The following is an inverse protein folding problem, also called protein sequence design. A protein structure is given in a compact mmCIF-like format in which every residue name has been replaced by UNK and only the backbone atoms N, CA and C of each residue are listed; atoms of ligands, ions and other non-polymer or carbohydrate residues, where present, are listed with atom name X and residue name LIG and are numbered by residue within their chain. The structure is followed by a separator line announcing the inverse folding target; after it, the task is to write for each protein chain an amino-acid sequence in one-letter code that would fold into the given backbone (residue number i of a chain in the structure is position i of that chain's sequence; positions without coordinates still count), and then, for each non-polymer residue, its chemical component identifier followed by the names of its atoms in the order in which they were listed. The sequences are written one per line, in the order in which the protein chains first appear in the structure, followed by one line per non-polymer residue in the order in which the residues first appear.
data_IF_262954990860
#
_entry.id   IF_262954990860
#
_cell.length_a   1.000
_cell.length_b   1.000
_cell.length_c   1.000
_cell.angle_alpha   90.00
_cell.angle_beta   90.00
_cell.angle_gamma   90.00
#
_symmetry.space_group_name_H-M   'P 1'
#
loop_
_entity.id
_entity.type
_entity.pdbx_description
1 polymer ?
#
# COMPACT_ATOMS: atom_id res chain seq x y z
N UNK A 1 -25.03 -6.17 -30.81
CA UNK A 1 -25.49 -5.86 -29.25
C UNK A 1 -23.49 -5.73 -28.46
N UNK A 2 -24.16 -4.61 -27.75
CA UNK A 2 -22.63 -4.16 -27.01
C UNK A 2 -22.31 -4.99 -26.01
N UNK A 3 -20.72 -5.41 -25.97
CA UNK A 3 -20.68 -6.24 -24.61
C UNK A 3 -21.11 -5.85 -23.36
N UNK A 4 -21.58 -6.22 -22.07
CA UNK A 4 -21.85 -5.80 -21.19
C UNK A 4 -20.60 -5.83 -20.13
N UNK A 5 -19.34 -6.50 -20.93
CA UNK A 5 -18.21 -6.51 -20.01
C UNK A 5 -17.25 -6.18 -20.95
N UNK A 6 -15.45 -5.83 -20.37
CA UNK A 6 -14.33 -6.04 -21.22
C UNK A 6 -13.50 -6.43 -20.46
N UNK A 7 -12.70 -7.24 -21.02
CA UNK A 7 -11.35 -7.14 -20.23
C UNK A 7 -10.37 -6.41 -19.92
N UNK A 8 -9.84 -5.30 -18.78
CA UNK A 8 -9.37 -4.55 -18.55
C UNK A 8 -7.53 -4.59 -18.86
N UNK A 9 -7.46 -5.92 -18.83
CA UNK A 9 -5.69 -6.25 -19.44
C UNK A 9 -5.57 -5.58 -20.46
N UNK A 10 -6.71 -6.25 -21.34
CA UNK A 10 -6.77 -5.74 -23.08
C UNK A 10 -6.39 -4.38 -23.36
N UNK A 11 -7.25 -3.25 -22.83
CA UNK A 11 -7.11 -2.15 -22.51
C UNK A 11 -5.07 -1.38 -22.05
N UNK A 12 -4.71 -2.23 -21.01
CA UNK A 12 -3.94 -1.63 -20.45
C UNK A 12 -2.72 -2.12 -21.61
N UNK A 13 -2.83 -3.58 -21.90
CA UNK A 13 -1.71 -4.08 -23.00
C UNK A 13 -1.67 -3.24 -24.01
N UNK A 14 -3.07 -3.10 -25.05
CA UNK A 14 -3.05 -1.86 -26.15
C UNK A 14 -2.27 -1.04 -25.89
N UNK A 15 -2.40 -0.03 -25.17
CA UNK A 15 -2.10 1.42 -24.62
C UNK A 15 -0.89 1.36 -24.15
N UNK A 16 0.00 0.21 -23.50
CA UNK A 16 1.19 0.28 -23.37
C UNK A 16 2.17 -0.23 -24.30
N UNK A 17 1.98 -1.33 -25.38
CA UNK A 17 2.58 -1.32 -26.69
C UNK A 17 2.50 -0.42 -27.74
N UNK A 18 1.67 0.54 -28.15
CA UNK A 18 1.87 1.54 -28.84
C UNK A 18 2.67 2.54 -28.91
N UNK A 19 3.98 2.29 -28.36
CA UNK A 19 5.15 2.72 -28.51
C UNK A 19 6.18 2.10 -29.16
N UNK A 20 6.06 1.48 -29.33
CA UNK A 20 7.47 0.40 -29.73
C UNK A 20 6.74 -1.01 -31.03
N UNK A 21 7.80 -0.84 -31.92
CA UNK A 21 7.38 -0.80 -33.61
C UNK A 21 7.10 -3.05 -33.07
N UNK A 22 5.75 -3.27 -33.99
CA UNK A 22 5.53 -4.63 -34.84
C UNK A 22 5.94 -5.56 -33.86
N UNK A 23 6.73 -5.84 -32.60
CA UNK A 23 7.14 -7.13 -31.57
C UNK A 23 6.11 -7.02 -30.75
N UNK A 24 5.45 -8.44 -30.97
CA UNK A 24 4.25 -9.41 -30.88
C UNK A 24 4.27 -9.78 -29.49
N UNK A 25 4.98 -8.90 -28.50
CA UNK A 25 5.22 -9.66 -27.17
C UNK A 25 3.91 -8.90 -26.65
N UNK A 26 2.80 -9.82 -26.66
CA UNK A 26 1.66 -9.49 -25.57
C UNK A 26 2.01 -10.12 -23.88
N UNK A 27 2.74 -9.23 -23.57
CA UNK A 27 3.10 -8.70 -22.22
C UNK A 27 1.82 -8.89 -21.17
N UNK A 28 1.78 -9.74 -20.42
CA UNK A 28 0.69 -10.26 -19.79
C UNK A 28 0.62 -9.81 -18.69
N UNK A 29 -0.14 -8.45 -18.54
CA UNK A 29 -0.44 -7.95 -17.76
C UNK A 29 -0.99 -8.20 -15.96
N UNK A 30 -1.88 -9.46 -16.35
CA UNK A 30 -2.54 -10.18 -15.10
C UNK A 30 -1.92 -11.39 -15.66
N UNK A 31 -1.92 -12.20 -14.22
CA UNK A 31 -1.34 -13.67 -14.68
C UNK A 31 -2.27 -14.31 -15.34
N UNK A 32 -1.69 -15.26 -16.43
CA UNK A 32 -2.26 -15.99 -16.85
C UNK A 32 -3.53 -17.42 -15.74
N UNK A 33 -2.86 -17.47 -14.79
CA UNK A 33 -3.15 -18.77 -14.36
C UNK A 33 -4.54 -18.96 -13.77
N UNK A 34 -5.39 -20.17 -14.38
CA UNK A 34 -6.88 -20.49 -14.32
C UNK A 34 -7.17 -20.25 -12.66
N UNK A 35 -6.80 -19.88 -11.36
CA UNK A 35 -6.93 -19.66 -10.70
C UNK A 35 -6.98 -18.21 -10.53
N UNK A 36 -7.19 -17.30 -11.51
CA UNK A 36 -7.06 -15.83 -11.02
C UNK A 36 -7.73 -15.12 -12.55
N UNK A 37 -8.95 -14.14 -11.69
CA UNK A 37 -10.16 -13.94 -12.55
C UNK A 37 -9.44 -12.93 -13.27
N UNK A 38 -9.30 -12.16 -14.74
CA UNK A 38 -9.01 -11.28 -15.37
C UNK A 38 -9.74 -10.23 -14.66
N UNK A 39 -9.43 -8.56 -14.95
CA UNK A 39 -10.52 -8.20 -14.12
C UNK A 39 -11.26 -7.69 -15.06
N UNK A 40 -12.48 -7.51 -15.29
CA UNK A 40 -13.58 -7.44 -15.64
C UNK A 40 -14.46 -5.71 -15.96
N UNK A 41 -14.08 -5.12 -16.72
CA UNK A 41 -14.93 -4.11 -16.98
C UNK A 41 -16.39 -4.18 -16.97
N UNK A 42 -17.49 -3.71 -16.51
CA UNK A 42 -19.17 -3.71 -16.54
C UNK A 42 -19.56 -2.33 -16.78
N UNK A 43 -20.53 -2.22 -17.58
CA UNK A 43 -21.10 -0.84 -17.85
C UNK A 43 -22.27 -1.03 -16.81
N UNK A 44 -22.85 0.36 -16.86
CA UNK A 44 -23.64 0.87 -16.04
C UNK A 44 -23.22 0.83 -14.43
N UNK A 45 -22.11 0.24 -13.68
CA UNK A 45 -21.82 0.57 -12.83
C UNK A 45 -20.54 1.19 -13.11
N UNK A 46 -19.48 2.15 -12.08
CA UNK A 46 -18.24 2.65 -11.50
C UNK A 46 -17.37 1.19 -11.90
N UNK A 47 -16.04 1.31 -12.45
CA UNK A 47 -14.71 0.50 -12.71
C UNK A 47 -13.48 1.19 -12.04
N UNK A 48 -13.55 0.97 -10.70
CA UNK A 48 -12.22 1.91 -10.34
C UNK A 48 -10.91 0.44 -9.99
N UNK A 49 -9.74 2.06 -9.78
CA UNK A 49 -8.85 0.79 -9.85
C UNK A 49 -7.79 1.69 -8.75
N UNK A 50 -7.73 1.14 -7.59
CA UNK A 50 -6.40 1.00 -6.84
C UNK A 50 -5.48 1.64 -7.36
N UNK A 51 -5.00 2.95 -7.47
CA UNK A 51 -3.55 3.47 -7.26
C UNK A 51 -2.85 3.33 -5.85
N UNK A 52 -1.71 2.35 -5.79
CA UNK A 52 -0.51 2.84 -4.47
C UNK A 52 0.34 3.29 -4.91
N UNK A 53 0.62 4.83 -4.88
CA UNK A 53 2.33 5.12 -4.81
C UNK A 53 2.85 4.91 -3.75
N UNK A 54 4.28 5.36 -4.07
CA UNK A 54 4.92 5.00 -2.68
C UNK A 54 6.45 5.00 -2.80
N UNK A 55 7.51 5.41 -2.38
CA UNK A 55 8.52 5.06 -2.47
C UNK A 55 9.31 3.64 -1.87
N UNK A 56 8.60 3.01 -1.88
CA UNK A 56 8.74 1.63 -1.35
C UNK A 56 10.23 1.47 -1.35
N UNK A 57 11.05 1.95 -0.27
CA UNK A 57 12.20 1.49 -0.23
C UNK A 57 12.99 0.91 1.20
N UNK A 58 12.45 -0.38 1.01
CA UNK A 58 12.08 -1.55 0.26
C UNK A 58 10.83 -1.38 0.27
N UNK A 59 9.75 -2.35 -0.31
CA UNK A 59 8.89 -2.86 -0.05
C UNK A 59 8.34 -3.87 1.26
N UNK A 60 7.45 -4.20 2.01
CA UNK A 60 7.15 -4.91 3.08
C UNK A 60 6.26 -5.51 3.33
N UNK A 61 5.91 -6.85 4.29
CA UNK A 61 4.42 -6.87 4.24
C UNK A 61 3.16 -6.53 4.77
N UNK A 62 4.17 -5.54 5.44
CA UNK A 62 2.79 -4.13 5.99
C UNK A 62 2.65 -3.38 4.57
N UNK A 63 2.94 -3.58 3.58
CA UNK A 63 2.51 -2.63 2.76
C UNK A 63 1.46 -3.21 1.64
N UNK A 64 2.01 -4.48 1.41
CA UNK A 64 0.98 -5.76 0.99
C UNK A 64 -0.31 -6.02 1.71
N UNK A 65 -0.08 -6.21 3.09
CA UNK A 65 -1.46 -5.97 3.76
C UNK A 65 -2.05 -5.08 3.58
N UNK A 66 -1.64 -3.92 3.60
CA UNK A 66 -2.61 -2.78 3.71
C UNK A 66 -3.41 -2.73 2.04
N UNK A 67 -2.35 -3.23 0.87
CA UNK A 67 -2.76 -3.36 0.13
C UNK A 67 -4.04 -4.30 -0.64
N UNK A 68 -3.77 -5.47 0.02
CA UNK A 68 -5.14 -6.78 0.15
C UNK A 68 -5.83 -5.94 0.72
N UNK A 69 -5.46 -5.31 2.13
CA UNK A 69 -7.03 -5.15 2.99
C UNK A 69 -8.00 -4.24 2.25
N UNK A 70 -7.08 -3.17 1.53
CA UNK A 70 -8.11 -2.32 0.67
C UNK A 70 -8.52 -2.57 -0.54
N UNK A 71 -8.08 -3.62 -1.05
CA UNK A 71 -8.71 -4.86 -1.99
C UNK A 71 -9.92 -5.13 -1.76
N UNK A 72 -9.64 -6.06 -0.65
CA UNK A 72 -10.64 -7.43 -0.21
C UNK A 72 -11.83 -6.28 0.81
N UNK A 73 -11.43 -5.30 1.21
CA UNK A 73 -12.51 -4.43 1.89
C UNK A 73 -13.51 -3.85 1.13
N UNK A 74 -13.20 -3.17 -0.33
CA UNK A 74 -14.00 -2.03 -0.94
C UNK A 74 -14.60 -2.83 -1.85
N UNK A 75 -15.43 -3.95 -1.74
CA UNK A 75 -15.55 -4.40 -2.88
C UNK A 75 -17.23 -3.41 -3.43
N UNK A 76 -17.68 -2.76 -2.87
CA UNK A 76 -18.92 -1.87 -2.65
C UNK A 76 -18.17 -0.53 -3.98
N UNK A 77 -16.84 -0.08 -3.72
CA UNK A 77 -16.44 0.48 -4.49
C UNK A 77 -16.40 0.17 -5.99
N UNK A 78 -16.62 -1.30 -6.39
CA UNK A 78 -16.26 -1.64 -7.49
C UNK A 78 -15.13 -1.66 -7.98
N UNK A 79 -14.04 -1.99 -7.08
CA UNK A 79 -12.45 -2.13 -7.24
C UNK A 79 -12.17 -3.55 -8.38
N UNK A 80 -11.68 -2.86 -9.44
CA UNK A 80 -11.60 -4.37 -10.03
C UNK A 80 -9.86 -4.75 -10.23
N UNK A 81 -9.02 -3.58 -10.44
CA UNK A 81 -7.97 -3.83 -10.12
C UNK A 81 -7.11 -2.91 -9.25
N UNK A 82 -5.76 -3.20 -8.43
CA UNK A 82 -4.85 -2.19 -7.98
C UNK A 82 -3.49 -2.02 -9.08
N UNK A 83 -2.96 -1.21 -9.25
CA UNK A 83 -1.71 -0.58 -9.28
C UNK A 83 -0.76 0.25 -8.66
N UNK A 84 0.55 -0.74 -8.20
CA UNK A 84 1.09 -0.44 -7.42
C UNK A 84 2.61 0.86 -8.31
N UNK A 85 2.91 1.72 -7.99
CA UNK A 85 3.61 3.03 -8.56
C UNK A 85 4.39 2.96 -7.29
N UNK A 86 5.72 2.29 -7.64
CA UNK A 86 7.30 2.76 -7.06
C UNK A 86 7.69 4.09 -7.50
N UNK A 87 7.51 5.22 -6.64
CA UNK A 87 7.74 6.78 -7.64
C UNK A 87 9.57 6.49 -7.75
N UNK A 88 9.67 7.77 -8.63
CA UNK A 88 11.41 7.63 -9.47
C UNK A 88 12.14 7.93 -7.93
N UNK A 89 13.44 7.38 -8.12
CA UNK A 89 14.24 7.87 -7.49
C UNK A 89 14.81 9.45 -7.20
N UNK A 90 14.70 10.58 -7.59
CA UNK A 90 14.52 11.87 -7.27
C UNK A 90 13.72 12.30 -5.97
N UNK A 91 12.12 11.80 -6.08
CA UNK A 91 11.45 11.55 -5.18
C UNK A 91 11.99 10.97 -3.91
N UNK A 92 12.50 9.70 -4.13
CA UNK A 92 13.23 9.12 -2.73
C UNK A 92 14.49 10.04 -2.13
N UNK A 93 14.88 10.62 -3.04
CA UNK A 93 16.14 11.20 -2.54
C UNK A 93 16.00 12.75 -1.87
N UNK A 94 14.59 13.50 -2.54
CA UNK A 94 14.12 14.55 -2.04
C UNK A 94 13.26 14.39 -0.58
N UNK A 95 12.82 13.17 -0.73
CA UNK A 95 12.17 12.65 1.20
C UNK A 95 13.28 12.35 2.13
N UNK A 96 14.18 12.07 1.71
CA UNK A 96 15.80 12.27 2.02
C UNK A 96 16.46 13.44 2.95
N UNK A 97 16.43 14.18 1.75
CA UNK A 97 17.27 15.56 2.06
C UNK A 97 15.82 16.30 3.17
N UNK A 98 14.79 15.97 2.71
CA UNK A 98 13.46 16.63 3.44
C UNK A 98 13.86 16.22 5.35
N UNK A 99 14.04 14.68 5.42
CA UNK A 99 14.42 14.02 6.72
C UNK A 99 15.60 14.75 7.40
N UNK A 100 16.55 14.79 6.35
CA UNK A 100 17.87 15.25 7.03
C UNK A 100 17.68 16.96 7.14
N UNK A 101 16.68 17.74 6.75
CA UNK A 101 16.95 19.20 6.66
C UNK A 101 15.82 19.18 8.21
N UNK A 102 14.78 18.14 8.75
CA UNK A 102 14.00 18.35 10.27
C UNK A 102 14.73 17.99 10.44
N UNK A 103 15.52 17.03 11.10
CA UNK A 103 16.43 16.85 12.08
C UNK A 103 17.52 18.12 12.11
N UNK A 104 18.45 18.24 11.34
CA UNK A 104 18.99 19.37 11.35
C UNK A 104 17.90 20.93 12.26
N UNK A 105 16.90 21.08 12.00
CA UNK A 105 16.48 21.89 12.36
C UNK A 105 15.42 21.56 13.93
N UNK A 106 15.07 20.05 14.31
CA UNK A 106 15.38 19.77 15.93
C UNK A 106 16.42 19.69 16.38
N UNK A 107 17.49 19.66 15.86
CA UNK A 107 18.54 19.63 16.98
C UNK A 107 19.09 20.71 17.34
N UNK A 108 19.02 22.03 16.29
CA UNK A 108 19.27 23.57 16.69
C UNK A 108 17.64 24.26 17.95
N UNK A 109 16.82 23.64 17.14
CA UNK A 109 15.62 24.11 18.29
C UNK A 109 16.33 23.34 19.92
N UNK A 110 16.43 21.94 19.55
CA UNK A 110 16.74 21.60 21.12
C UNK A 110 18.47 22.61 21.87
N UNK A 111 19.51 22.92 21.05
CA UNK A 111 20.74 23.55 21.48
C UNK A 111 19.67 24.85 21.72
N UNK A 112 19.29 24.92 21.05
CA UNK A 112 18.56 26.76 21.69
C UNK A 112 17.63 26.76 22.88
N UNK A 113 17.09 25.80 23.15
CA UNK A 113 16.32 25.47 24.28
C UNK A 113 17.46 25.20 25.68
N UNK A 114 18.60 24.65 25.26
CA UNK A 114 19.10 24.13 26.33
C UNK A 114 20.20 25.12 26.60
N UNK A 115 20.73 26.20 25.61
CA UNK A 115 21.40 27.50 25.94
C UNK A 115 20.32 28.40 26.59
N UNK A 116 19.18 28.34 26.25
CA UNK A 116 18.06 29.69 27.07
C UNK A 116 17.85 29.30 28.53
N UNK A 117 18.15 27.39 28.87
CA UNK A 117 18.16 26.94 30.21
C UNK A 117 18.88 27.40 31.08
N UNK A 118 20.35 27.64 29.95
CA UNK A 118 21.45 27.66 31.04
C UNK A 118 21.84 29.62 31.08
N UNK A 119 20.96 30.10 30.06
CA UNK A 119 21.13 31.32 30.90
C UNK A 119 20.02 31.88 31.59
N UNK A 120 19.34 31.23 31.72
CA UNK A 120 18.18 31.44 32.75
C UNK A 120 18.62 31.15 34.22
N UNK A 121 18.99 30.12 34.59
CA UNK A 121 20.26 29.32 35.16
C UNK A 121 21.19 30.10 35.90
N UNK A 122 21.98 30.86 34.70
CA UNK A 122 23.23 31.96 35.28
C UNK A 122 22.45 33.44 36.15
N UNK A 123 21.65 33.83 35.51
CA UNK A 123 20.91 35.19 35.45
C UNK A 123 20.18 34.77 37.19
N UNK A 124 19.55 33.93 37.55
CA UNK A 124 18.83 33.43 38.67
C UNK A 124 19.68 33.38 39.98
N UNK A 125 21.07 33.39 39.65
CA UNK A 125 22.00 33.48 41.22
C UNK A 125 21.78 32.08 42.06
N UNK A 126 21.23 30.71 41.78
CA UNK A 126 21.00 29.89 42.48
C UNK A 126 22.13 29.04 42.15
N UNK A 127 22.87 29.76 43.47
CA UNK A 127 23.88 28.13 43.62
C UNK A 127 22.89 26.94 44.06
N UNK A 128 22.55 26.21 43.51
CA UNK A 128 21.84 25.21 43.28
C UNK A 128 23.00 23.90 43.95
N UNK A 129 23.21 23.42 45.04
CA UNK A 129 23.81 22.30 45.13
C UNK A 129 23.79 20.84 44.66
N UNK A 130 24.74 20.34 44.38
CA UNK A 130 24.96 19.37 43.46
C UNK A 130 23.72 18.03 43.97
N UNK A 131 22.36 18.05 43.22
CA UNK A 131 21.78 16.69 43.34
C UNK A 131 22.50 16.08 42.09
N UNK A 132 22.56 15.17 42.14
CA UNK A 132 23.11 13.79 40.49
C UNK A 132 22.35 14.36 39.22
N UNK A 133 22.61 14.79 38.50
CA UNK A 133 22.18 14.53 37.48
C UNK A 133 23.31 13.41 36.65
N UNK A 134 22.39 12.19 36.59
CA UNK A 134 22.66 10.68 36.47
C UNK A 134 22.41 10.63 35.49
N UNK A 135 23.55 10.54 34.18
CA UNK A 135 23.46 10.90 32.70
C UNK A 135 22.82 9.46 32.01
N UNK A 136 21.52 10.20 31.43
CA UNK A 136 21.02 9.07 29.74
C UNK A 136 21.75 9.90 28.86
N UNK A 137 23.29 9.59 28.74
CA UNK A 137 24.09 10.16 27.77
C UNK A 137 23.94 8.78 26.68
N UNK A 138 23.51 8.07 26.16
CA UNK A 138 24.03 7.12 25.44
C UNK A 138 22.60 7.25 24.38
N UNK A 139 22.85 7.37 22.85
CA UNK A 139 22.16 7.45 21.69
C UNK A 139 22.45 8.36 20.71
N UNK A 140 23.62 9.41 20.65
CA UNK A 140 23.82 10.35 19.78
C UNK A 140 24.37 9.85 18.48
N UNK A 141 25.25 9.11 18.80
CA UNK A 141 26.43 8.10 17.92
C UNK A 141 25.72 7.31 17.06
N UNK A 142 24.64 6.69 17.06
CA UNK A 142 23.60 5.78 16.27
C UNK A 142 23.21 6.56 14.23
N UNK A 143 22.55 7.38 15.16
CA UNK A 143 21.66 8.45 14.23
C UNK A 143 22.42 9.00 12.96
N UNK A 144 23.84 8.92 12.75
CA UNK A 144 24.56 9.49 11.82
C UNK A 144 24.65 8.74 10.68
N UNK A 145 24.69 6.80 11.50
CA UNK A 145 24.83 5.64 10.12
C UNK A 145 23.21 5.75 9.46
N UNK A 146 22.57 6.44 10.44
CA UNK A 146 20.86 6.06 9.64
C UNK A 146 20.46 6.93 8.15
N UNK A 147 21.60 8.12 8.32
CA UNK A 147 21.63 8.96 6.46
C UNK A 147 22.20 8.28 5.48
N UNK A 148 22.94 7.58 5.67
CA UNK A 148 23.38 6.57 4.70
C UNK A 148 22.77 5.17 4.09
N UNK A 149 21.52 4.85 4.33
CA UNK A 149 21.19 3.96 4.04
C UNK A 149 20.41 3.07 3.20
N UNK A 150 20.26 2.27 2.46
CA UNK A 150 20.19 1.61 1.02
C UNK A 150 19.09 1.92 0.26
N UNK A 151 19.34 2.92 -0.66
CA UNK A 151 18.87 3.53 -1.84
C UNK A 151 18.60 2.57 -3.02
N UNK A 152 17.85 1.95 -2.91
CA UNK A 152 17.35 0.60 -4.38
C UNK A 152 16.79 1.58 -5.48
N UNK A 153 17.42 1.65 -6.49
CA UNK A 153 17.10 2.26 -7.45
C UNK A 153 15.18 1.81 -7.94
N UNK A 154 14.66 2.48 -8.85
CA UNK A 154 13.10 2.17 -9.23
C UNK A 154 13.17 0.96 -9.48
N UNK A 155 14.17 0.17 -10.53
CA UNK A 155 13.69 -1.04 -11.45
C UNK A 155 13.91 -1.67 -9.68
N UNK A 156 15.20 -1.82 -9.18
CA UNK A 156 14.97 -2.48 -7.92
C UNK A 156 13.48 -2.92 -6.69
N UNK A 157 13.12 -1.39 -6.69
CA UNK A 157 11.94 -1.50 -5.82
C UNK A 157 10.31 -2.06 -6.68
N UNK A 158 10.56 -2.07 -7.87
CA UNK A 158 9.34 -2.86 -8.53
C UNK A 158 10.16 -4.43 -9.07
N UNK A 159 11.43 -4.79 -9.11
CA UNK A 159 11.36 -6.16 -8.98
C UNK A 159 10.86 -6.84 -7.43
N UNK A 160 11.20 -6.04 -6.33
CA UNK A 160 10.75 -6.68 -4.90
C UNK A 160 9.06 -6.78 -5.14
N UNK A 161 8.16 -5.95 -5.83
CA UNK A 161 7.15 -6.26 -5.43
C UNK A 161 6.64 -7.30 -6.52
N UNK A 162 7.21 -7.86 -7.09
CA UNK A 162 7.12 -9.06 -8.14
C UNK A 162 7.22 -8.61 -9.67
N UNK A 163 8.72 -8.24 -10.28
CA UNK A 163 9.15 -8.50 -11.48
C UNK A 163 8.47 -8.28 -12.85
N UNK A 164 7.40 -7.47 -12.76
CA UNK A 164 6.66 -6.85 -13.87
C UNK A 164 6.78 -5.03 -14.05
N UNK A 165 6.78 -4.67 -15.04
CA UNK A 165 7.23 -3.17 -15.37
C UNK A 165 6.93 -2.65 -14.64
N UNK A 166 7.52 -1.36 -14.19
CA UNK A 166 7.02 -0.41 -13.28
C UNK A 166 6.88 0.54 -14.09
N UNK A 167 5.83 1.68 -14.06
CA UNK A 167 5.51 3.38 -14.81
C UNK A 167 6.52 3.83 -13.87
N UNK A 168 6.79 4.93 -14.81
CA UNK A 168 7.44 6.04 -14.02
C UNK A 168 6.58 7.16 -14.13
N UNK A 169 7.09 8.02 -12.80
CA UNK A 169 5.99 9.09 -12.25
C UNK A 169 5.26 9.78 -14.13
N UNK A 170 6.34 10.57 -14.45
CA UNK A 170 6.34 11.24 -15.85
C UNK A 170 5.27 9.90 -16.60
N UNK A 171 5.12 9.06 -17.26
CA UNK A 171 4.38 8.19 -17.88
C UNK A 171 3.26 7.96 -17.35
N UNK A 172 2.78 8.27 -15.62
CA UNK A 172 1.85 7.72 -15.28
C UNK A 172 0.62 8.77 -16.22
N UNK A 173 0.71 9.38 -15.78
CA UNK A 173 -0.15 10.72 -16.21
C UNK A 173 -1.26 10.37 -17.41
N UNK A 174 0.09 10.62 -18.79
CA UNK A 174 -0.43 10.09 -19.92
C UNK A 174 -0.76 8.59 -20.17
N UNK A 175 -0.34 7.88 -19.44
CA UNK A 175 -1.21 6.31 -19.72
C UNK A 175 -2.60 6.71 -18.80
N UNK A 176 -2.78 6.93 -17.88
CA UNK A 176 -4.24 7.14 -17.26
C UNK A 176 -4.57 7.77 -18.22
N UNK A 177 -4.42 8.62 -18.59
CA UNK A 177 -5.50 9.54 -19.66
C UNK A 177 -5.75 8.70 -20.59
N UNK A 178 -4.56 7.72 -21.71
CA UNK A 178 -5.10 7.33 -22.68
C UNK A 178 -5.87 6.07 -22.01
N UNK A 179 -5.43 5.38 -20.88
CA UNK A 179 -6.50 4.44 -20.62
C UNK A 179 -8.02 4.75 -20.16
N UNK A 180 -8.19 6.18 -19.57
CA UNK A 180 -9.48 6.39 -18.80
C UNK A 180 -10.13 6.47 -20.47
N UNK A 181 -9.61 7.05 -21.34
CA UNK A 181 -10.28 7.68 -22.68
C UNK A 181 -10.71 6.31 -23.92
N UNK A 182 -9.70 5.61 -23.66
CA UNK A 182 -9.85 3.70 -24.52
C UNK A 182 -10.67 3.37 -23.75
N UNK A 183 -10.97 2.97 -22.57
CA UNK A 183 -12.29 2.46 -21.86
C UNK A 183 -13.62 3.46 -21.42
N UNK A 184 -13.72 4.89 -21.73
CA UNK A 184 -14.84 5.93 -22.02
C UNK A 184 -15.54 5.73 -23.52
N UNK A 185 -14.19 5.86 -24.45
CA UNK A 185 -15.01 5.40 -26.01
C UNK A 185 -16.00 4.11 -26.41
N UNK A 186 -15.49 3.24 -25.50
CA UNK A 186 -16.06 1.90 -25.63
C UNK A 186 -17.49 1.64 -24.42
N UNK A 187 -17.81 2.93 -23.71
CA UNK A 187 -19.00 3.20 -23.19
C UNK A 187 -18.68 2.51 -21.87
N UNK A 188 -17.44 2.33 -20.91
CA UNK A 188 -17.58 1.93 -19.96
C UNK A 188 -16.82 2.93 -18.39
N UNK A 189 -17.33 3.29 -17.60
CA UNK A 189 -16.87 4.23 -16.71
C UNK A 189 -15.48 3.53 -16.21
N UNK A 190 -14.28 4.54 -16.15
CA UNK A 190 -13.45 3.86 -15.33
C UNK A 190 -12.48 4.95 -13.97
N UNK A 191 -12.78 5.11 -12.73
CA UNK A 191 -11.74 5.85 -12.06
C UNK A 191 -10.41 5.36 -11.26
N UNK A 192 -10.19 6.61 -10.90
CA UNK A 192 -8.84 5.87 -9.93
C UNK A 192 -9.30 6.05 -8.60
N UNK A 193 -8.66 5.58 -7.42
CA UNK A 193 -8.70 5.66 -5.79
C UNK A 193 -8.01 5.65 -5.72
N UNK A 194 -6.89 6.63 -4.82
CA UNK A 194 -5.21 6.23 -4.65
C UNK A 194 -5.53 5.70 -2.92
N UNK A 195 -5.12 4.77 -3.14
CA UNK A 195 -4.75 4.20 -1.54
C UNK A 195 -3.26 4.85 -1.24
N UNK A 196 -3.25 5.56 0.57
CA UNK A 196 -2.39 5.92 0.76
C UNK A 196 -1.98 5.68 2.21
N UNK A 197 -0.87 5.30 2.67
CA UNK A 197 -0.15 4.87 3.59
C UNK A 197 -0.94 6.26 4.92
N UNK A 198 -0.61 5.72 6.13
CA UNK A 198 -0.83 6.50 7.13
C UNK A 198 -0.19 8.03 7.30
N UNK A 199 1.09 7.66 6.87
CA UNK A 199 1.15 9.39 7.26
C UNK A 199 1.14 10.37 6.36
N UNK A 200 0.19 10.09 5.43
CA UNK A 200 -0.24 11.03 4.16
C UNK A 200 -1.63 11.50 4.75
N UNK A 201 -1.91 11.06 5.58
CA UNK A 201 -3.73 11.65 6.18
C UNK A 201 -3.05 11.75 7.68
N UNK A 202 -3.73 13.27 7.82
CA UNK A 202 -3.23 13.60 9.15
C UNK A 202 -4.46 14.55 9.64
N UNK A 203 -4.76 14.50 11.03
CA UNK A 203 -5.69 15.78 11.22
C UNK A 203 -5.52 17.33 10.75
N UNK A 204 -4.35 17.90 10.06
CA UNK A 204 -4.42 18.72 9.50
C UNK A 204 -4.58 19.05 7.84
N UNK A 205 -4.68 17.54 7.06
CA UNK A 205 -4.95 17.56 5.87
C UNK A 205 -4.80 16.01 5.09
N UNK A 206 -5.44 16.53 3.91
CA UNK A 206 -4.36 15.13 2.89
C UNK A 206 -4.24 15.68 2.02
N UNK A 207 -3.41 14.73 0.58
CA UNK A 207 -2.95 15.04 -0.52
C UNK A 207 -4.08 14.86 -1.38
N UNK A 208 -5.14 15.64 -1.59
CA UNK A 208 -6.38 15.95 -2.37
C UNK A 208 -5.57 16.12 -3.85
N UNK A 209 -6.65 15.14 -4.51
CA UNK A 209 -6.11 15.57 -5.78
C UNK A 209 -4.69 15.12 -6.66
N UNK A 210 -3.91 14.19 -5.62
CA UNK A 210 -2.77 13.95 -5.98
C UNK A 210 -2.62 12.58 -6.96
N UNK A 211 -2.03 12.42 -7.67
CA UNK A 211 -2.43 11.40 -9.02
C UNK A 211 -3.48 11.70 -9.66
N UNK A 212 -4.28 12.71 -10.05
CA UNK A 212 -5.64 12.66 -10.20
C UNK A 212 -6.43 12.43 -9.84
N UNK A 213 -6.27 11.58 -8.38
CA UNK A 213 -7.44 10.94 -7.56
C UNK A 213 -8.20 11.95 -6.41
N UNK A 214 -9.16 11.88 -6.58
CA UNK A 214 -10.40 12.81 -5.74
C UNK A 214 -11.04 12.09 -4.86
N UNK A 215 -10.32 10.23 -4.76
CA UNK A 215 -11.05 9.88 -3.79
C UNK A 215 -9.76 8.69 -3.40
N UNK A 216 -9.75 8.93 -1.63
CA UNK A 216 -9.00 8.31 -1.13
C UNK A 216 -9.33 7.15 -0.15
N UNK A 217 -8.51 5.90 -0.12
CA UNK A 217 -8.26 4.74 0.85
C UNK A 217 -6.95 5.00 1.83
N UNK A 218 -7.66 4.77 2.97
CA UNK A 218 -6.31 5.00 4.27
C UNK A 218 -6.62 3.61 4.99
N UNK A 219 -5.66 3.18 5.60
CA UNK A 219 -5.77 1.90 6.49
C UNK A 219 -4.72 2.06 7.31
N UNK A 220 -4.97 1.10 8.74
CA UNK A 220 -3.45 1.27 9.49
C UNK A 220 -2.79 0.23 9.20
N UNK A 221 -3.04 -0.78 8.62
CA UNK A 221 -2.16 -1.99 8.43
C UNK A 221 -1.11 -1.43 8.53
N UNK A 222 0.37 -1.99 9.75
CA UNK A 222 1.36 -1.65 9.86
C UNK A 222 1.46 0.18 10.40
N UNK A 223 0.94 0.29 10.25
CA UNK A 223 1.25 1.93 11.00
C UNK A 223 0.11 2.56 11.58
N UNK A 224 0.04 3.05 12.87
CA UNK A 224 -1.32 3.68 13.35
C UNK A 224 -1.64 5.13 12.83
N UNK A 225 -2.72 5.10 12.41
CA UNK A 225 -3.07 7.05 11.97
C UNK A 225 -3.51 7.64 13.23
N UNK A 226 -3.28 8.85 12.59
CA UNK A 226 -3.28 10.19 14.00
C UNK A 226 -4.51 10.33 14.41
N UNK A 227 -5.90 9.93 13.56
CA UNK A 227 -7.24 10.14 13.85
C UNK A 227 -8.22 9.14 14.10
N UNK A 228 -6.81 7.85 14.64
CA UNK A 228 -7.79 6.69 15.37
C UNK A 228 -7.34 7.13 16.81
N UNK A 229 -8.51 6.97 17.77
CA UNK A 229 -8.02 7.05 19.65
C UNK A 229 -8.43 5.67 19.99
N UNK A 230 -7.69 5.38 20.83
CA UNK A 230 -8.46 4.11 21.63
C UNK A 230 -9.15 4.50 23.03
N UNK A 231 -10.42 4.58 23.50
CA UNK A 231 -10.68 4.70 24.30
C UNK A 231 -10.73 3.99 25.84
N UNK A 232 -10.80 4.31 26.83
CA UNK A 232 -10.27 3.11 28.19
C UNK A 232 -10.68 1.75 27.91
N UNK A 233 -11.93 1.20 27.40
CA UNK A 233 -12.45 0.10 27.55
C UNK A 233 -11.77 -0.52 26.02
N UNK A 234 -10.51 -0.15 25.47
CA UNK A 234 -10.21 -0.59 24.48
C UNK A 234 -10.46 -0.35 22.69
N UNK A 235 -11.65 -0.02 23.26
CA UNK A 235 -12.29 0.39 21.85
C UNK A 235 -11.69 1.49 21.04
N UNK A 236 -11.70 1.17 20.03
CA UNK A 236 -11.38 2.53 18.42
C UNK A 236 -12.70 3.57 18.07
N UNK A 237 -11.86 4.80 18.57
CA UNK A 237 -13.13 5.77 17.75
C UNK A 237 -12.07 6.55 17.32
N UNK A 238 -13.39 7.41 15.72
CA UNK A 238 -12.51 8.24 15.01
C UNK A 238 -12.65 9.47 15.70
N UNK A 239 -11.09 10.64 15.06
CA UNK A 239 -11.29 11.28 16.09
C UNK A 239 -12.10 12.46 14.63
N UNK A 240 -12.43 13.41 14.77
CA UNK A 240 -12.79 14.47 13.69
C UNK A 240 -11.66 15.11 12.93
N UNK A 241 -11.71 15.09 11.81
CA UNK A 241 -10.81 15.73 10.70
C UNK A 241 -11.55 17.29 10.78
N UNK A 242 -10.90 18.14 10.59
CA UNK A 242 -11.41 19.48 10.57
C UNK A 242 -11.63 19.57 9.09
N UNK A 243 -11.29 19.54 8.44
CA UNK A 243 -11.09 19.29 6.65
C UNK A 243 -12.27 18.21 6.18
N UNK A 244 -12.93 17.94 6.86
CA UNK A 244 -13.95 16.44 6.64
C UNK A 244 -15.18 16.79 7.38
N UNK A 245 -16.18 16.17 6.71
CA UNK A 245 -17.23 16.21 7.46
C UNK A 245 -17.45 15.09 8.36
N UNK A 246 -18.20 14.82 9.41
CA UNK A 246 -18.62 13.44 10.12
C UNK A 246 -18.29 11.70 9.21
N UNK A 247 -17.52 11.75 10.15
CA UNK A 247 -17.42 10.09 9.42
C UNK A 247 -19.24 9.46 9.76
N UNK A 248 -19.23 8.83 8.67
CA UNK A 248 -20.24 8.10 8.21
C UNK A 248 -19.99 6.31 8.44
N UNK A 249 -20.68 5.00 8.64
CA UNK A 249 -20.02 4.00 8.77
C UNK A 249 -20.71 4.04 7.10
N UNK A 250 -19.47 2.82 6.36
CA UNK A 250 -20.08 2.62 5.00
C UNK A 250 -21.00 2.10 4.73
N UNK A 251 -22.40 2.91 4.29
CA UNK A 251 -23.71 1.65 4.90
C UNK A 251 -23.52 0.69 3.22
N UNK A 252 -23.74 -0.61 3.01
CA UNK A 252 -23.91 -1.50 2.06
C UNK A 252 -25.11 -1.40 1.45
N UNK A 253 -25.15 -1.67 0.09
CA UNK A 253 -26.34 -2.60 -0.54
C UNK A 253 -26.29 -3.96 -0.20
N UNK A 254 -26.93 -4.55 0.52
CA UNK A 254 -27.18 -5.92 0.82
C UNK A 254 -27.76 -6.67 -0.97
N UNK A 255 -28.39 -6.12 -1.16
CA UNK A 255 -28.60 -6.79 -2.78
C UNK A 255 -27.35 -7.14 -3.72
N UNK A 256 -26.23 -5.48 -3.26
CA UNK A 256 -25.12 -5.77 -4.79
C UNK A 256 -24.36 -6.60 -3.54
N UNK A 257 -24.19 -6.67 -2.33
CA UNK A 257 -23.18 -7.56 -1.86
C UNK A 257 -23.72 -9.42 -1.95
N UNK A 258 -24.68 -9.38 -2.27
CA UNK A 258 -25.28 -10.84 -2.27
C UNK A 258 -25.13 -11.13 -3.55
N UNK A 259 -25.03 -10.29 -4.60
CA UNK A 259 -24.93 -10.79 -5.62
C UNK A 259 -23.26 -10.82 -6.20
N UNK A 260 -22.79 -9.84 -5.32
CA UNK A 260 -20.83 -10.25 -5.90
C UNK A 260 -20.90 -11.64 -5.22
N UNK A 261 -21.26 -11.52 -3.82
CA UNK A 261 -20.44 -13.26 -3.42
C UNK A 261 -21.02 -14.22 -4.30
N UNK A 262 -22.31 -14.29 -5.01
CA UNK A 262 -22.72 -15.00 -5.84
C UNK A 262 -21.95 -15.01 -7.04
N UNK A 263 -21.57 -14.30 -7.61
CA UNK A 263 -20.28 -14.38 -8.65
C UNK A 263 -19.13 -14.95 -8.28
N UNK A 264 -18.94 -14.51 -7.24
CA UNK A 264 -17.49 -14.97 -6.79
C UNK A 264 -18.05 -16.48 -6.64
N UNK A 265 -18.66 -17.09 -6.16
CA UNK A 265 -18.99 -18.52 -5.67
C UNK A 265 -19.46 -19.41 -6.81
N UNK A 266 -19.89 -18.49 -8.05
CA UNK A 266 -19.79 -19.47 -9.42
C UNK A 266 -18.95 -19.43 -10.17
N UNK A 267 -17.88 -18.35 -9.24
CA UNK A 267 -15.76 -18.86 -10.27
C UNK A 267 -15.74 -19.44 -10.01
N UNK A 268 -15.48 -19.36 -8.13
CA UNK A 268 -14.64 -21.03 -7.23
C UNK A 268 -15.24 -22.34 -7.76
N UNK A 269 -16.45 -22.38 -7.98
CA UNK A 269 -16.94 -23.44 -8.46
C UNK A 269 -16.86 -23.59 -9.96
N UNK A 270 -16.67 -22.85 -11.25
CA UNK A 270 -16.04 -23.07 -12.32
C UNK A 270 -14.64 -23.45 -12.42
N UNK A 271 -13.69 -22.70 -11.62
CA UNK A 271 -12.49 -23.42 -11.64
C UNK A 271 -12.78 -24.59 -10.39
N UNK A 272 -13.44 -25.10 -9.19
CA UNK A 272 -12.84 -25.95 -8.78
C UNK A 272 -13.21 -27.40 -9.67
N UNK A 273 -14.52 -26.73 -10.57
CA UNK A 273 -14.66 -28.15 -11.32
C UNK A 273 -13.29 -28.10 -12.80
N UNK A 274 -12.81 -27.67 -13.11
CA UNK A 274 -11.89 -28.23 -13.95
C UNK A 274 -10.51 -28.37 -13.30
N UNK A 275 -10.57 -28.57 -11.98
CA UNK A 275 -9.36 -28.98 -11.25
C UNK A 275 -9.97 -30.79 -10.83
N UNK A 276 -11.19 -30.70 -9.80
CA UNK A 276 -11.79 -31.62 -9.23
C UNK A 276 -13.41 -31.88 -9.63
N UNK A 277 -13.96 -32.01 -10.40
CA UNK A 277 -15.11 -32.43 -10.39
C UNK A 277 -16.00 -32.96 -9.84
N UNK A 278 -15.47 -34.13 -9.22
CA UNK A 278 -15.64 -34.78 -8.56
C UNK A 278 -15.97 -33.76 -6.75
N UNK A 279 -15.67 -33.12 -6.43
CA UNK A 279 -15.84 -33.00 -5.03
C UNK A 279 -16.72 -31.83 -5.05
N UNK A 280 -17.08 -30.67 -5.93
CA UNK A 280 -18.67 -29.67 -5.53
C UNK A 280 -19.44 -31.07 -5.93
N UNK A 281 -19.63 -31.74 -6.67
CA UNK A 281 -20.57 -33.07 -6.58
C UNK A 281 -20.57 -33.93 -5.24
N UNK A 282 -19.67 -34.20 -4.50
CA UNK A 282 -19.83 -34.53 -3.44
C UNK A 282 -19.95 -33.95 -2.14
N UNK A 283 -19.80 -32.50 -2.06
CA UNK A 283 -20.04 -31.94 -1.48
C UNK A 283 -21.59 -31.45 -1.15
N UNK A 284 -22.29 -31.14 -3.20
CA UNK A 284 -23.43 -31.27 -2.87
C UNK A 284 -24.49 -32.43 -2.36
N UNK A 285 -24.40 -33.32 -2.91
CA UNK A 285 -24.32 -34.83 -2.50
C UNK A 285 -24.60 -35.13 -0.92
N UNK A 286 -23.89 -34.72 0.13
CA UNK A 286 -23.51 -34.33 1.60
C UNK A 286 -24.61 -32.87 1.55
N UNK A 287 -24.68 -31.79 1.27
CA UNK A 287 -25.70 -30.88 1.69
C UNK A 287 -26.02 -30.00 0.42
N UNK A 288 -27.55 -30.68 0.46
CA UNK A 288 -28.14 -29.80 -0.70
C UNK A 288 -28.13 -28.01 -0.90
N UNK A 289 -27.81 -27.81 0.35
CA UNK A 289 -28.08 -26.24 0.32
C UNK A 289 -26.56 -25.78 0.88
N UNK A 290 -25.42 -26.95 0.36
CA UNK A 290 -24.00 -26.27 0.03
C UNK A 290 -23.79 -24.69 -0.49
N UNK A 291 -24.72 -24.33 -1.52
CA UNK A 291 -24.14 -23.17 -2.23
C UNK A 291 -24.67 -21.78 -1.45
N UNK A 292 -25.80 -22.72 -0.79
CA UNK A 292 -26.76 -21.14 0.10
C UNK A 292 -26.26 -21.19 1.43
N UNK A 293 -25.60 -21.89 1.93
CA UNK A 293 -24.42 -21.97 3.09
C UNK A 293 -23.01 -20.93 2.72
N UNK A 294 -22.45 -21.39 2.25
CA UNK A 294 -21.70 -20.77 1.14
C UNK A 294 -21.75 -18.88 0.91
N UNK A 295 -23.12 -18.77 0.14
CA UNK A 295 -23.39 -17.52 0.20
C UNK A 295 -23.53 -16.83 1.22
N UNK A 296 -23.95 -17.39 2.40
CA UNK A 296 -23.99 -16.92 3.47
C UNK A 296 -23.08 -16.54 4.51
N UNK A 297 -22.40 -17.60 4.10
CA UNK A 297 -20.49 -17.35 5.00
C UNK A 297 -20.44 -16.37 4.31
N UNK A 298 -19.80 -16.89 2.89
CA UNK A 298 -19.30 -15.41 1.87
C UNK A 298 -20.16 -13.77 2.56
N UNK A 299 -21.53 -13.65 2.37
CA UNK A 299 -21.91 -12.38 2.99
C UNK A 299 -21.64 -12.48 4.61
N UNK A 300 -21.73 -12.95 5.29
CA UNK A 300 -21.30 -12.68 6.56
C UNK A 300 -19.95 -11.76 7.00
N UNK A 301 -18.90 -12.92 6.51
CA UNK A 301 -17.39 -12.66 6.52
C UNK A 301 -17.51 -11.31 6.02
N UNK A 302 -18.09 -10.65 4.81
CA UNK A 302 -18.11 -9.61 3.77
C UNK A 302 -18.64 -8.34 4.83
N UNK A 303 -19.80 -8.94 5.10
CA UNK A 303 -20.48 -7.91 5.73
C UNK A 303 -19.80 -7.66 7.09
N UNK A 304 -19.29 -8.11 7.77
CA UNK A 304 -18.13 -7.83 9.09
C UNK A 304 -16.94 -7.41 8.97
N UNK A 305 -16.68 -7.30 7.43
CA UNK A 305 -15.63 -6.49 7.11
C UNK A 305 -15.73 -5.14 6.26
N UNK A 306 -17.19 -5.03 6.03
CA UNK A 306 -17.69 -3.51 5.45
C UNK A 306 -18.16 -2.77 6.84
N UNK A 307 -18.63 -3.45 7.72
CA UNK A 307 -19.62 -2.72 8.83
C UNK A 307 -18.39 -2.07 9.88
N UNK A 308 -17.11 -2.31 9.84
CA UNK A 308 -15.69 -1.48 10.22
C UNK A 308 -15.27 -0.43 9.44
N UNK A 309 -15.79 -0.07 8.42
CA UNK A 309 -15.36 1.21 7.52
C UNK A 309 -16.12 2.28 7.72
N UNK A 310 -15.68 3.19 7.56
CA UNK A 310 -15.78 4.40 7.55
C UNK A 310 -15.41 5.39 6.78
N UNK A 311 -16.55 6.78 6.09
CA UNK A 311 -16.29 7.44 5.11
C UNK A 311 -16.45 8.76 5.25
N UNK A 312 -15.75 9.81 5.09
CA UNK A 312 -15.72 11.49 5.27
C UNK A 312 -15.65 11.56 3.98
N UNK A 313 -16.46 12.95 4.00
CA UNK A 313 -16.53 13.75 2.65
C UNK A 313 -15.77 14.89 2.76
N UNK A 314 -14.75 15.65 2.50
CA UNK A 314 -14.13 17.35 2.02
C UNK A 314 -15.34 18.02 1.99
N UNK A 315 -15.18 18.66 3.18
CA UNK A 315 -15.61 20.41 3.96
C UNK A 315 -15.83 21.00 1.62
N UNK A 316 -16.99 21.54 1.15
CA UNK A 316 -17.11 22.66 0.51
C UNK A 316 -16.58 21.57 -1.00
N UNK A 317 -16.44 20.51 -1.73
CA UNK A 317 -15.92 19.82 -2.37
C UNK A 317 -17.22 18.76 -2.59
N UNK A 318 -17.68 18.50 -3.97
CA UNK A 318 -18.70 17.64 -4.82
C UNK A 318 -17.47 16.41 -5.31
N UNK A 319 -17.75 15.26 -4.58
CA UNK A 319 -17.37 14.14 -5.28
C UNK A 319 -15.97 13.38 -4.44
N UNK A 320 -15.46 14.24 -3.69
CA UNK A 320 -14.16 14.02 -3.01
C UNK A 320 -14.04 13.20 -1.45
N UNK A 321 -13.55 12.32 -1.17
CA UNK A 321 -14.18 11.55 -0.30
C UNK A 321 -12.53 10.56 0.47
N UNK A 322 -12.85 10.31 1.72
CA UNK A 322 -11.37 9.63 2.46
C UNK A 322 -12.61 8.21 2.86
N UNK A 323 -11.73 7.39 2.51
CA UNK A 323 -12.61 6.28 3.58
C UNK A 323 -11.18 5.27 3.97
N UNK A 324 -12.08 4.86 5.42
CA UNK A 324 -10.44 4.31 6.31
C UNK A 324 -11.29 3.43 6.26
N UNK A 325 -9.88 2.19 6.53
CA UNK A 325 -10.02 0.89 6.38
C UNK A 325 -9.10 0.08 7.17
N UNK A 326 -9.86 -0.12 8.58
CA UNK A 326 -9.08 -0.76 9.82
C UNK A 326 -8.45 -2.11 9.38
N UNK A 327 -7.32 -1.92 10.18
CA UNK A 327 -6.81 -3.31 10.48
C UNK A 327 -7.33 -4.08 11.24
N UNK A 328 -8.25 -5.33 11.55
CA UNK A 328 -8.77 -6.34 12.38
C UNK A 328 -7.71 -6.28 13.55
N UNK A 329 -8.55 -6.60 14.35
CA UNK A 329 -7.88 -6.99 16.08
C UNK A 329 -6.82 -7.91 16.14
N UNK A 330 -7.27 -9.15 15.25
CA UNK A 330 -5.80 -9.91 15.00
C UNK A 330 -4.82 -10.04 13.98
N UNK A 331 -4.90 -8.61 13.20
CA UNK A 331 -3.66 -8.55 12.01
C UNK A 331 -3.09 -7.29 12.29
N UNK A 332 -3.77 -6.79 13.69
CA UNK A 332 -1.84 -5.90 14.06
C UNK A 332 -0.82 -6.24 15.03
N UNK A 333 -0.77 -7.48 14.77
CA UNK A 333 0.72 -8.21 14.93
C UNK A 333 2.03 -8.04 13.80
N UNK A 334 1.27 -7.22 12.58
CA UNK A 334 2.14 -7.33 11.50
C UNK A 334 3.18 -5.61 11.89
N UNK A 335 3.99 -5.73 13.00
CA UNK A 335 5.10 -4.57 13.54
C UNK A 335 6.28 -5.00 12.65
N UNK A 336 6.46 -5.13 11.57
CA UNK A 336 7.74 -5.29 10.50
C UNK A 336 8.66 -3.91 10.78
N UNK A 337 8.22 -2.85 11.76
CA UNK A 337 9.43 -2.09 11.88
C UNK A 337 9.01 -0.44 10.61
N UNK A 338 8.41 -0.68 10.01
CA UNK A 338 8.64 0.05 8.52
C UNK A 338 9.78 -0.10 7.72
N UNK A 339 9.90 0.48 6.65
CA UNK A 339 11.06 0.26 5.54
C UNK A 339 12.30 0.88 6.12
N UNK A 340 12.32 2.59 7.62
CA UNK A 340 13.17 2.72 8.09
C UNK A 340 13.78 1.33 8.52
N UNK A 341 13.11 0.69 9.69
CA UNK A 341 13.97 -0.35 10.65
C UNK A 341 14.28 -1.01 9.82
N UNK A 342 13.77 -1.77 8.92
CA UNK A 342 14.84 -2.57 7.78
C UNK A 342 15.62 -2.25 7.62
N UNK A 343 15.66 -1.00 6.96
CA UNK A 343 17.42 -0.50 6.59
C UNK A 343 17.87 -0.25 7.56
N UNK A 344 17.55 -0.03 8.86
CA UNK A 344 19.00 -0.08 9.99
C UNK A 344 19.05 -1.88 10.44
N UNK A 345 18.62 -2.78 10.14
CA UNK A 345 18.71 -4.12 10.34
C UNK A 345 19.47 -4.57 8.98
N UNK A 346 19.55 -3.80 7.88
CA UNK A 346 20.24 -3.96 7.10
C UNK A 346 21.63 -3.41 6.95
N UNK A 347 22.03 -2.16 7.24
CA UNK A 347 22.94 -1.61 7.74
C UNK A 347 23.49 -2.28 9.05
N UNK A 348 23.24 -2.43 9.99
CA UNK A 348 23.83 -3.23 10.88
C UNK A 348 24.13 -4.84 11.37
N UNK A 349 23.43 -5.80 10.51
CA UNK A 349 23.75 -7.03 9.99
C UNK A 349 24.54 -7.55 8.83
N UNK A 350 25.33 -7.93 9.50
CA UNK A 350 26.14 -9.15 8.64
C UNK A 350 25.61 -9.60 7.70
N UNK A 351 26.26 -9.64 6.25
CA UNK A 351 25.71 -10.14 5.62
C UNK A 351 25.20 -11.73 5.41
N UNK A 352 25.59 -12.99 5.93
CA UNK A 352 25.81 -13.63 6.25
C UNK A 352 24.14 -14.19 6.96
N UNK A 353 23.74 -13.62 7.67
CA UNK A 353 22.29 -13.39 8.55
C UNK A 353 21.01 -12.69 7.87
N UNK A 354 21.62 -11.75 7.00
CA UNK A 354 20.50 -10.80 6.79
C UNK A 354 19.57 -11.73 6.20
N UNK A 355 19.32 -12.78 5.47
CA UNK A 355 18.48 -13.18 5.06
C UNK A 355 17.67 -13.96 5.66
N UNK A 356 17.91 -14.29 6.87
CA UNK A 356 16.78 -15.25 8.31
C UNK A 356 16.38 -13.86 9.03
N UNK A 357 17.12 -12.54 9.36
CA UNK A 357 16.63 -11.37 9.55
C UNK A 357 15.70 -10.29 9.08
N UNK A 358 15.40 -10.60 7.71
CA UNK A 358 14.37 -9.89 6.91
C UNK A 358 13.41 -10.87 6.49
N UNK A 359 13.31 -12.31 6.53
CA UNK A 359 12.50 -13.08 6.27
C UNK A 359 10.56 -12.91 7.22
N UNK A 360 10.03 -12.85 6.06
CA UNK A 360 8.47 -12.39 6.91
C UNK A 360 8.63 -11.30 7.03
N UNK A 361 9.54 -10.07 7.02
CA UNK A 361 9.16 -8.86 6.90
C UNK A 361 9.58 -7.88 5.53
N UNK A 362 10.35 -8.40 4.82
CA UNK A 362 10.35 -8.01 3.69
C UNK A 362 9.81 -8.85 2.10
N UNK A 363 9.32 -7.87 0.97
CA UNK A 363 8.26 -8.78 0.12
C UNK A 363 9.23 -9.99 -0.45
N UNK A 364 10.38 -9.56 -0.25
CA UNK A 364 11.10 -10.61 -1.06
C UNK A 364 12.62 -10.71 -0.73
N UNK A 365 12.59 -11.18 0.38
CA UNK A 365 14.19 -11.24 1.41
C UNK A 365 15.19 -11.80 0.31
N UNK A 366 14.97 -12.63 -0.43
CA UNK A 366 16.59 -13.23 -1.23
C UNK A 366 16.29 -12.08 -2.07
N UNK A 367 16.14 -11.86 -2.94
CA UNK A 367 16.41 -10.95 -3.90
C UNK A 367 16.65 -9.38 -3.04
N UNK A 368 16.39 -8.90 -1.92
CA UNK A 368 16.46 -7.47 -1.10
C UNK A 368 18.31 -7.86 -0.71
N UNK A 369 18.48 -8.86 -0.24
CA UNK A 369 19.83 -9.61 0.11
C UNK A 369 20.60 -9.59 -1.27
N UNK A 370 20.32 -9.67 -2.04
CA UNK A 370 21.23 -9.61 -3.84
C UNK A 370 21.47 -8.14 -3.58
N UNK A 371 20.13 -7.44 -3.45
CA UNK A 371 20.62 -6.11 -3.90
C UNK A 371 21.41 -5.67 -2.97
N UNK A 372 21.73 -5.70 -1.56
CA UNK A 372 22.22 -5.62 -0.27
C UNK A 372 24.21 -5.73 -0.79
N UNK A 373 23.71 -7.15 -1.19
CA UNK A 373 25.17 -7.63 -1.51
C UNK A 373 25.87 -6.91 -2.53
N UNK A 374 25.52 -6.58 -3.94
CA UNK A 374 25.80 -5.80 -4.86
C UNK A 374 26.32 -4.35 -4.50
N UNK A 375 25.42 -3.73 -3.72
CA UNK A 375 25.81 -2.54 -3.31
C UNK A 375 26.91 -2.56 -2.27
N UNK A 376 27.20 -3.65 -1.60
CA UNK A 376 28.69 -3.36 -0.58
C UNK A 376 29.73 -3.92 -0.98
N UNK A 377 29.36 -4.22 -2.55
CA UNK A 377 30.68 -5.18 -2.95
C UNK A 377 30.92 -5.05 -4.73
N UNK A 378 30.55 -3.66 -5.10
CA UNK A 378 30.60 -3.11 -6.34
C UNK A 378 32.09 -3.73 -6.93
N UNK A 379 33.02 -4.48 -7.09
CA UNK A 379 33.84 -4.78 -7.59
C UNK A 379 34.12 -5.64 -8.05
N UNK A 380 32.97 -6.83 -6.84
CA UNK A 380 33.11 -8.59 -7.73
C UNK A 380 31.86 -9.12 -8.60
N UNK A 381 31.28 -8.39 -9.15
CA UNK A 381 29.91 -8.31 -9.82
C UNK A 381 30.47 -8.24 -11.29
N UNK A 382 31.74 -7.47 -12.01
CA UNK A 382 31.97 -7.82 -12.94
C UNK A 382 32.46 -8.75 -13.71
N UNK A 383 32.63 -10.10 -12.67
CA UNK A 383 33.15 -11.43 -13.07
C UNK A 383 31.88 -12.20 -13.58
N UNK A 384 30.71 -11.86 -12.72
CA UNK A 384 29.66 -12.73 -12.91
C UNK A 384 28.44 -12.15 -14.13
N UNK A 385 28.74 -11.20 -14.25
CA UNK A 385 27.96 -10.88 -15.30
C UNK A 385 28.00 -11.56 -16.89
N UNK A 386 29.17 -12.23 -17.02
CA UNK A 386 29.90 -12.98 -18.02
C UNK A 386 29.24 -14.60 -18.28
N UNK A 387 28.67 -14.97 -17.28
CA UNK A 387 27.79 -15.93 -17.50
C UNK A 387 26.45 -15.95 -17.03
N UNK A 388 25.68 -16.08 -18.57
CA UNK A 388 24.58 -15.47 -18.49
C UNK A 388 23.74 -16.55 -18.02
N UNK A 389 22.73 -15.32 -17.32
CA UNK A 389 21.25 -16.72 -17.30
C UNK A 389 20.36 -15.50 -17.90
N UNK A 390 19.41 -16.04 -18.16
CA UNK A 390 18.89 -15.45 -19.67
C UNK A 390 17.87 -14.03 -19.68
#
# INVERSE_FOLDING_TARGET
MTATTADLGAYISRIHNHGGGDDDTTTTIFGTSPAHRRPQLRRHRPNRVLLYPGCFNPPHVAHSALLRRAFESTPDLGVVAAVVLPLDDDRLEEKRQDRRARKQQQQQQRERVRARRAKVKKASGGEVGEAGETGEGEGEGADEAEMDGLLLTREQRVALWRGWGGWCEEEWHEFRERLVDAVRRDGFELEFVCLVGADYVGRRGVPWGSWDCEKLVVGDAGRAVDFVATDGDGRSRLLSLAWCEKWEPVEEDEEAAHQRVMDDIAWLVGVSSFYDCGYIRRQLDRDPRFYENLAQDGLRTFTESTRKQWMCRRKRSQGQWLRYVPCPDDERTIHTGGSTKIRDSIASCPTGQLLKKLEGTVLNAEMLVEFVMDARSPEMHHTYRIFGLP
#
